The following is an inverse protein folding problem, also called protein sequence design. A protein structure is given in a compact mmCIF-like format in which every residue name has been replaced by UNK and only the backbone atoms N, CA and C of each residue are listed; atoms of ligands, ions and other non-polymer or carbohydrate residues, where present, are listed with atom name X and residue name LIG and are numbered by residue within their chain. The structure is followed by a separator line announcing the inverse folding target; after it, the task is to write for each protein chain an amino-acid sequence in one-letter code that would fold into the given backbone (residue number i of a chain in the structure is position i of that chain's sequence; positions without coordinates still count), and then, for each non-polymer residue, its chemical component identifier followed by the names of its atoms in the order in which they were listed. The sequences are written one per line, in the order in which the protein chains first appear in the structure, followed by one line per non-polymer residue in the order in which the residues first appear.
data_IF_709627625185
#
_entry.id   IF_709627625185
#
_cell.length_a   1.000
_cell.length_b   1.000
_cell.length_c   1.000
_cell.angle_alpha   90.00
_cell.angle_beta   90.00
_cell.angle_gamma   90.00
#
_symmetry.space_group_name_H-M   'P 1'
#
loop_
_entity.id
_entity.type
_entity.pdbx_description
1 polymer ?
#
# COMPACT_ATOMS: atom_id res chain seq x y z
N UNK A 1 -12.02 -3.93 28.66
CA UNK A 1 -12.17 -2.15 28.73
C UNK A 1 -12.37 -1.50 27.20
N UNK A 2 -13.51 -1.55 26.60
CA UNK A 2 -13.31 -0.85 25.56
C UNK A 2 -13.23 0.57 25.12
N UNK A 3 -12.23 0.78 24.83
CA UNK A 3 -12.43 2.41 23.94
C UNK A 3 -12.76 2.63 22.74
N UNK A 4 -13.78 3.32 22.88
CA UNK A 4 -15.03 4.14 21.73
C UNK A 4 -13.78 3.96 20.40
N UNK A 5 -13.40 3.20 19.43
CA UNK A 5 -13.02 3.85 18.11
C UNK A 5 -12.56 5.17 17.87
N UNK A 6 -12.16 6.31 17.78
CA UNK A 6 -11.87 7.63 16.84
C UNK A 6 -12.20 7.10 15.73
N UNK A 7 -12.86 6.19 15.14
CA UNK A 7 -13.35 5.85 14.07
C UNK A 7 -14.81 5.15 14.13
N UNK A 8 -15.41 5.53 12.74
CA UNK A 8 -16.87 5.19 12.61
C UNK A 8 -16.15 3.64 11.52
N UNK A 9 -16.78 3.00 11.91
CA UNK A 9 -16.67 1.76 11.06
C UNK A 9 -16.91 1.81 9.48
N UNK A 10 -16.56 1.51 8.21
CA UNK A 10 -17.61 1.30 7.09
C UNK A 10 -17.25 -0.11 7.01
N UNK A 11 -18.70 -0.89 6.28
CA UNK A 11 -18.35 -1.69 5.61
C UNK A 11 -17.31 -2.20 4.41
N UNK A 12 -16.85 -3.34 3.61
CA UNK A 12 -16.63 -3.53 2.17
C UNK A 12 -17.18 -2.61 1.25
N UNK A 13 -18.65 -2.05 1.22
CA UNK A 13 -19.76 -2.12 0.19
C UNK A 13 -19.20 -0.66 0.64
N UNK A 14 -19.44 0.22 1.24
CA UNK A 14 -19.07 1.38 1.49
C UNK A 14 -17.48 1.78 1.73
N UNK A 15 -16.71 0.91 1.71
CA UNK A 15 -15.08 1.26 1.42
C UNK A 15 -14.73 1.21 -0.13
N UNK A 16 -15.34 0.70 -0.58
CA UNK A 16 -15.30 0.27 -2.12
C UNK A 16 -16.08 1.05 -3.15
N UNK A 17 -17.31 1.71 -2.54
CA UNK A 17 -18.11 2.88 -3.25
C UNK A 17 -17.03 4.18 -3.18
N UNK A 18 -16.40 4.63 -2.27
CA UNK A 18 -15.23 5.28 -2.31
C UNK A 18 -14.27 5.15 -2.96
N UNK A 19 -13.74 4.21 -2.45
CA UNK A 19 -12.52 3.70 -3.86
C UNK A 19 -12.87 3.61 -5.41
N UNK A 20 -14.46 3.60 -5.67
CA UNK A 20 -14.51 3.36 -7.30
C UNK A 20 -15.39 5.12 -7.74
N UNK A 21 -14.70 6.06 -6.28
CA UNK A 21 -15.04 7.63 -6.95
C UNK A 21 -16.40 8.06 -6.69
N UNK A 22 -17.10 6.94 -6.14
CA UNK A 22 -18.83 7.49 -5.85
C UNK A 22 -19.22 8.64 -5.23
N UNK A 23 -19.70 9.83 -5.88
CA UNK A 23 -19.53 11.24 -5.38
C UNK A 23 -20.62 11.07 -4.05
N UNK A 24 -21.86 10.77 -3.45
CA UNK A 24 -23.01 10.38 -2.91
C UNK A 24 -21.97 10.10 -1.79
N UNK A 25 -21.38 8.54 -2.11
CA UNK A 25 -20.23 8.39 -1.29
C UNK A 25 -19.23 9.47 -0.32
N UNK A 26 -18.31 9.84 -1.27
CA UNK A 26 -17.18 11.30 -0.85
C UNK A 26 -18.23 12.41 -0.46
N UNK A 27 -19.39 12.55 -0.79
CA UNK A 27 -20.15 13.93 -0.12
C UNK A 27 -20.50 13.99 1.15
N UNK A 28 -20.14 12.59 1.95
CA UNK A 28 -20.52 12.15 3.40
C UNK A 28 -19.24 12.85 4.65
N UNK A 29 -18.14 13.20 3.43
CA UNK A 29 -16.90 13.74 3.70
C UNK A 29 -16.30 14.94 4.26
N UNK A 30 -18.19 16.28 3.38
CA UNK A 30 -18.16 17.22 3.63
C UNK A 30 -18.48 18.07 5.07
N UNK A 31 -18.50 16.90 5.70
CA UNK A 31 -18.21 16.99 7.34
C UNK A 31 -17.30 16.55 8.09
N UNK A 32 -16.69 16.98 8.81
CA UNK A 32 -15.25 16.40 10.30
C UNK A 32 -16.37 15.20 10.48
N UNK A 33 -15.05 14.45 10.29
CA UNK A 33 -15.48 12.90 10.09
C UNK A 33 -14.00 11.89 10.58
N UNK A 34 -14.12 10.91 11.08
CA UNK A 34 -13.08 9.68 11.04
C UNK A 34 -13.48 8.34 10.52
N UNK A 35 -13.21 8.06 9.22
CA UNK A 35 -13.83 6.69 9.40
C UNK A 35 -12.64 5.26 8.91
N UNK A 36 -13.25 4.71 9.17
CA UNK A 36 -12.40 3.14 8.83
C UNK A 36 -13.01 1.47 8.46
N UNK A 37 -12.25 1.15 7.16
CA UNK A 37 -13.20 0.13 6.55
C UNK A 37 -11.84 -0.82 5.92
N UNK A 38 -12.23 -1.72 5.62
CA UNK A 38 -11.69 -2.74 4.84
C UNK A 38 -11.75 -2.67 3.29
N UNK A 39 -10.65 -2.90 2.38
CA UNK A 39 -11.05 -3.07 1.27
C UNK A 39 -11.17 -4.38 0.96
N UNK A 40 -11.65 -4.56 -0.47
CA UNK A 40 -11.14 -6.34 -1.31
C UNK A 40 -9.98 -6.57 -1.38
N UNK A 41 -8.63 -5.91 -1.39
CA UNK A 41 -7.72 -6.24 -1.33
C UNK A 41 -7.23 -6.72 -0.09
N UNK A 42 -6.41 -7.51 0.18
CA UNK A 42 -5.59 -8.71 1.01
C UNK A 42 -4.21 -8.14 0.83
N UNK A 43 -3.63 -7.55 2.26
CA UNK A 43 -1.88 -8.06 2.55
C UNK A 43 -1.86 -9.55 2.53
N UNK A 44 -1.03 -10.57 1.65
CA UNK A 44 -1.15 -11.62 1.61
C UNK A 44 -0.58 -12.43 2.91
N UNK A 45 -1.44 -13.17 3.57
CA UNK A 45 -1.14 -13.89 5.03
C UNK A 45 -1.69 -13.19 6.01
N UNK A 46 -2.01 -11.95 6.06
CA UNK A 46 -2.22 -10.78 7.23
C UNK A 46 -3.64 -10.41 7.07
N UNK A 47 -4.51 -10.02 5.41
CA UNK A 47 -6.01 -9.86 5.89
C UNK A 47 -6.00 -8.79 5.16
N UNK A 48 -7.32 -8.00 5.18
CA UNK A 48 -7.87 -6.74 4.14
C UNK A 48 -6.72 -5.59 4.41
N UNK A 49 -6.08 -5.00 3.23
CA UNK A 49 -6.18 -3.48 3.30
C UNK A 49 -7.26 -3.16 4.08
N UNK A 50 -6.50 -2.07 5.04
CA UNK A 50 -7.55 -0.98 6.02
C UNK A 50 -7.44 0.10 5.25
N UNK A 51 -8.53 0.83 5.10
CA UNK A 51 -8.79 2.14 5.27
C UNK A 51 -8.77 3.03 5.95
N UNK A 52 -8.08 4.10 6.36
CA UNK A 52 -8.09 4.92 7.53
C UNK A 52 -8.50 6.44 6.94
N UNK A 53 -9.81 7.23 7.03
CA UNK A 53 -9.69 7.99 6.21
C UNK A 53 -10.40 9.49 7.36
N UNK A 54 -9.67 10.34 7.41
CA UNK A 54 -9.96 11.97 8.27
C UNK A 54 -10.80 12.82 7.27
N UNK A 55 -11.39 13.43 7.65
CA UNK A 55 -11.91 14.87 6.77
C UNK A 55 -12.05 15.40 7.83
N UNK A 56 -11.53 16.86 7.74
CA UNK A 56 -12.32 18.23 8.22
C UNK A 56 -13.52 19.20 7.65
N UNK A 57 -13.98 18.47 6.36
CA UNK A 57 -15.03 19.06 5.68
C UNK A 57 -14.57 19.17 4.39
N UNK A 58 -12.98 19.73 4.23
CA UNK A 58 -12.85 20.49 3.36
C UNK A 58 -11.54 19.17 2.85
N UNK A 59 -10.77 19.13 3.58
CA UNK A 59 -9.40 18.19 3.38
C UNK A 59 -9.58 16.42 4.01
N UNK A 60 -9.09 16.06 3.00
CA UNK A 60 -9.05 14.33 4.01
C UNK A 60 -7.71 14.37 3.47
N UNK A 61 -7.51 13.31 4.57
CA UNK A 61 -6.38 12.50 4.71
C UNK A 61 -6.44 10.72 4.68
N UNK A 62 -6.01 10.34 3.87
CA UNK A 62 -6.21 8.98 3.66
C UNK A 62 -5.36 7.89 4.54
N UNK A 63 -4.88 7.23 4.81
CA UNK A 63 -3.71 6.15 5.04
C UNK A 63 -3.93 4.57 5.32
N UNK A 64 -3.19 3.69 5.01
CA UNK A 64 -3.03 2.24 5.57
C UNK A 64 -2.93 1.59 6.75
N UNK A 65 -2.65 3.20 7.82
CA UNK A 65 -2.85 2.78 9.11
C UNK A 65 -1.10 2.43 9.63
N UNK A 66 -0.38 2.56 8.24
CA UNK A 66 1.45 1.23 8.73
C UNK A 66 1.37 0.45 8.58
N UNK A 67 -0.03 -0.62 7.86
CA UNK A 67 -0.10 -1.83 7.81
C UNK A 67 0.79 -2.12 6.60
N UNK A 68 1.43 -1.42 5.76
CA UNK A 68 1.77 -1.78 4.82
C UNK A 68 3.53 -1.75 4.86
N UNK A 69 4.11 -0.77 5.50
CA UNK A 69 5.34 -0.74 5.92
C UNK A 69 5.61 -2.20 6.82
N UNK A 70 5.05 -2.31 7.71
CA UNK A 70 4.82 -3.90 8.81
C UNK A 70 4.71 -5.24 7.79
N UNK A 71 4.07 -4.70 6.70
CA UNK A 71 3.92 -5.85 5.70
C UNK A 71 4.84 -6.20 4.95
N UNK A 72 5.41 -5.48 4.64
CA UNK A 72 7.20 -5.35 4.09
C UNK A 72 8.39 -5.81 4.42
N UNK A 73 8.37 -5.01 6.04
CA UNK A 73 9.33 -6.03 7.02
C UNK A 73 8.97 -7.32 7.26
N UNK A 74 7.67 -7.11 7.35
CA UNK A 74 7.32 -9.07 7.85
C UNK A 74 7.79 -10.24 6.56
N UNK A 75 7.86 -9.23 5.51
CA UNK A 75 8.71 -10.16 4.49
C UNK A 75 9.74 -10.42 3.83
N UNK A 76 10.69 -9.52 4.80
CA UNK A 76 12.04 -9.26 4.71
C UNK A 76 12.53 -8.50 3.53
N UNK A 77 11.52 -7.35 3.61
CA UNK A 77 11.49 -5.94 2.74
C UNK A 77 11.45 -5.20 3.32
N UNK A 78 12.45 -4.72 4.25
CA UNK A 78 12.52 -3.47 4.96
C UNK A 78 13.08 -2.47 4.25
N UNK A 79 12.41 -1.38 4.68
CA UNK A 79 12.61 -0.22 3.91
C UNK A 79 13.37 0.99 4.06
N UNK A 80 14.22 0.43 5.56
CA UNK A 80 15.38 1.21 6.41
C UNK A 80 16.78 0.21 6.25
N UNK A 81 16.82 -0.60 5.72
CA UNK A 81 17.74 -1.61 5.26
C UNK A 81 17.98 -1.64 3.95
N UNK A 82 17.22 -1.95 3.27
CA UNK A 82 17.37 -1.60 1.75
C UNK A 82 16.80 -0.19 0.92
N UNK A 83 18.25 0.55 0.80
CA UNK A 83 17.84 1.28 0.11
C UNK A 83 17.33 1.83 -1.48
N UNK A 84 17.30 0.40 -2.08
CA UNK A 84 17.17 0.15 -3.32
C UNK A 84 15.44 0.36 -3.42
N UNK A 85 14.80 -0.68 -2.66
CA UNK A 85 13.62 -0.87 -2.41
C UNK A 85 13.10 0.60 -1.40
N UNK A 86 13.62 1.36 -0.52
CA UNK A 86 13.17 2.21 -0.13
C UNK A 86 12.89 3.60 -1.10
N UNK A 87 13.91 3.48 -2.12
CA UNK A 87 14.04 4.57 -2.90
C UNK A 87 12.58 3.90 -4.09
N UNK A 88 12.34 3.37 -4.66
CA UNK A 88 11.48 2.34 -5.30
C UNK A 88 10.22 2.41 -4.64
N UNK A 89 9.92 2.37 -3.51
CA UNK A 89 8.53 2.97 -3.11
C UNK A 89 8.63 4.14 -2.60
N UNK A 90 9.68 5.02 -2.21
CA UNK A 90 9.04 6.14 -2.34
C UNK A 90 8.93 7.11 -3.56
N UNK A 91 9.38 6.76 -4.74
CA UNK A 91 9.34 7.48 -6.08
C UNK A 91 8.02 6.83 -6.60
N UNK A 92 7.35 5.45 -6.04
CA UNK A 92 5.97 5.11 -6.43
C UNK A 92 4.87 5.94 -5.68
N UNK A 93 5.21 6.10 -4.19
CA UNK A 93 4.48 6.71 -3.34
C UNK A 93 4.52 8.48 -3.92
N UNK A 94 5.24 8.91 -4.58
CA UNK A 94 5.37 10.56 -4.83
C UNK A 94 4.99 10.72 -6.51
N UNK A 95 4.28 9.44 -7.19
CA UNK A 95 4.04 9.66 -8.97
C UNK A 95 2.24 10.42 -8.38
N UNK A 96 1.53 9.84 -7.55
CA UNK A 96 0.45 10.63 -7.06
C UNK A 96 0.73 11.76 -6.22
N UNK A 97 0.12 13.00 -6.23
CA UNK A 97 -0.32 14.01 -6.12
C UNK A 97 -0.96 13.82 -4.65
N UNK A 98 -0.08 14.65 -3.42
CA UNK A 98 -0.47 14.33 -1.85
C UNK A 98 -0.57 13.21 -0.99
N UNK A 99 0.08 12.22 -2.21
CA UNK A 99 0.62 10.82 -1.22
C UNK A 99 2.17 11.08 -1.07
N UNK A 100 2.48 10.57 0.42
CA UNK A 100 3.28 10.65 1.01
C UNK A 100 3.68 9.47 1.87
N UNK A 101 4.84 9.77 2.41
CA UNK A 101 4.77 8.63 3.36
C UNK A 101 5.39 9.06 5.09
N UNK A 102 5.06 8.63 6.08
CA UNK A 102 5.80 9.55 6.94
C UNK A 102 4.84 8.79 8.81
N UNK A 103 5.94 9.18 9.67
CA UNK A 103 5.38 8.30 11.06
C UNK A 103 4.63 6.87 10.75
N UNK A 104 5.97 6.07 9.86
CA UNK A 104 5.45 4.74 9.62
C UNK A 104 4.14 4.13 8.35
N UNK A 105 3.48 5.34 8.08
CA UNK A 105 2.72 4.97 6.97
C UNK A 105 2.69 5.51 5.87
N UNK A 106 2.15 5.09 4.86
CA UNK A 106 1.67 5.52 3.52
C UNK A 106 0.33 6.24 3.50
N UNK A 107 0.41 7.34 3.53
CA UNK A 107 -1.10 8.57 3.13
C UNK A 107 -0.86 9.51 1.76
N UNK A 108 -2.29 9.47 2.36
CA UNK A 108 -2.69 10.68 1.00
C UNK A 108 -3.17 12.13 1.05
N UNK A 109 -3.06 13.07 0.90
CA UNK A 109 -3.35 14.27 1.44
C UNK A 109 -4.36 14.84 -0.04
N UNK A 110 -5.58 15.28 0.00
CA UNK A 110 -6.11 15.44 -1.03
C UNK A 110 -7.64 16.82 -0.70
N UNK A 111 -8.47 17.07 -1.61
CA UNK A 111 -9.39 17.73 -1.10
C UNK A 111 -10.79 16.75 -1.24
N UNK A 112 -11.99 17.51 -0.63
CA UNK A 112 -13.49 16.35 -0.90
C UNK A 112 -13.63 16.55 -2.01
N UNK A 113 -13.30 17.41 -2.84
CA UNK A 113 -13.58 17.60 -4.41
C UNK A 113 -12.58 16.58 -5.43
N UNK A 114 -11.30 16.29 -4.93
CA UNK A 114 -10.30 15.20 -5.46
C UNK A 114 -10.25 14.38 -5.23
N UNK A 115 -11.11 13.83 -4.26
CA UNK A 115 -10.58 12.85 -3.59
C UNK A 115 -11.32 11.51 -4.33
N UNK A 116 -12.59 11.67 -5.41
CA UNK A 116 -12.91 10.45 -5.99
C UNK A 116 -11.64 10.70 -7.57
N UNK A 117 -11.03 11.13 -7.62
CA UNK A 117 -9.57 10.78 -8.58
C UNK A 117 -8.38 10.15 -7.68
N UNK A 118 -8.29 10.86 -6.36
CA UNK A 118 -6.92 10.85 -5.91
C UNK A 118 -6.89 9.42 -4.90
N UNK A 119 -8.39 9.01 -4.60
CA UNK A 119 -8.34 7.82 -3.48
C UNK A 119 -8.06 6.57 -4.16
N UNK A 120 -8.85 6.08 -5.52
CA UNK A 120 -8.51 5.24 -6.62
C UNK A 120 -7.36 5.18 -6.57
N UNK A 121 -6.55 5.93 -7.07
CA UNK A 121 -4.98 5.89 -7.44
C UNK A 121 -3.85 6.16 -5.97
N UNK A 122 -4.43 5.90 -4.86
CA UNK A 122 -3.83 5.90 -3.40
C UNK A 122 -3.98 4.44 -3.36
N UNK A 123 -5.33 3.79 -3.29
CA UNK A 123 -5.14 2.43 -3.43
C UNK A 123 -4.65 1.24 -4.35
N UNK A 124 -4.70 1.98 -5.73
CA UNK A 124 -3.95 1.33 -6.60
C UNK A 124 -2.40 1.52 -6.57
N UNK A 125 -1.57 2.18 -5.55
CA UNK A 125 -0.32 2.48 -5.68
C UNK A 125 0.23 1.54 -4.28
N UNK A 126 -1.18 0.94 -3.22
CA UNK A 126 -0.42 0.20 -2.15
C UNK A 126 -0.59 -1.21 -2.83
N UNK A 127 -1.63 -1.21 -3.86
CA UNK A 127 -1.98 -2.95 -4.17
C UNK A 127 -0.64 -3.47 -5.31
N UNK A 128 -0.05 -2.16 -5.98
CA UNK A 128 1.58 -2.22 -7.16
C UNK A 128 2.46 -2.98 -5.89
N UNK A 129 2.77 -2.07 -4.63
CA UNK A 129 3.54 -2.14 -3.55
C UNK A 129 3.60 -3.54 -2.84
N UNK A 130 2.42 -3.78 -2.81
CA UNK A 130 2.25 -5.38 -2.25
C UNK A 130 2.35 -6.34 -3.49
N UNK A 131 2.69 -6.22 -4.42
CA UNK A 131 2.80 -6.94 -5.79
C UNK A 131 4.00 -6.83 -6.30
N UNK A 132 4.95 -5.73 -5.67
CA UNK A 132 6.65 -5.82 -5.65
C UNK A 132 7.30 -6.61 -5.04
N UNK A 133 6.68 -7.87 -3.89
CA UNK A 133 6.68 -9.08 -3.56
C UNK A 133 7.07 -10.13 -4.79
N UNK A 134 7.14 -10.02 -6.26
CA UNK A 134 6.64 -10.81 -7.00
C UNK A 134 8.46 -10.78 -7.59
N UNK A 135 8.65 -9.07 -7.88
CA UNK A 135 9.43 -9.29 -8.87
C UNK A 135 10.92 -9.74 -8.08
N UNK A 136 11.60 -9.14 -6.63
CA UNK A 136 12.26 -9.85 -6.08
C UNK A 136 12.48 -11.00 -5.94
N UNK A 137 11.51 -11.78 -5.95
CA UNK A 137 10.98 -13.13 -6.29
C UNK A 137 11.92 -14.04 -7.73
N UNK A 138 11.09 -13.33 -8.54
CA UNK A 138 11.65 -13.60 -10.43
C UNK A 138 13.10 -13.03 -10.03
N UNK A 139 14.05 -12.60 -9.54
CA UNK A 139 15.20 -11.52 -9.95
C UNK A 139 15.84 -12.95 -8.69
N UNK A 140 15.56 -13.34 -7.53
CA UNK A 140 16.40 -14.41 -6.89
C UNK A 140 16.53 -15.41 -8.08
N UNK A 141 15.15 -16.03 -8.50
CA UNK A 141 15.21 -17.43 -9.32
C UNK A 141 16.30 -17.19 -10.51
N UNK A 142 15.81 -15.70 -11.64
CA UNK A 142 17.01 -15.75 -11.82
C UNK A 142 18.80 -15.55 -11.66
N UNK A 143 18.76 -15.28 -10.88
CA UNK A 143 20.21 -15.16 -10.02
C UNK A 143 20.48 -16.63 -9.55
N UNK A 144 19.51 -17.17 -9.33
CA UNK A 144 19.68 -18.92 -8.86
C UNK A 144 19.76 -19.87 -10.16
N UNK A 145 19.30 -19.47 -11.00
CA UNK A 145 19.36 -20.17 -12.67
C UNK A 145 20.56 -19.53 -12.84
N UNK A 146 21.29 -18.49 -13.28
CA UNK A 146 22.26 -18.08 -13.58
C UNK A 146 23.59 -18.74 -12.62
N UNK A 147 23.56 -19.41 -11.50
CA UNK A 147 24.29 -19.83 -10.94
C UNK A 147 24.38 -21.19 -11.07
N UNK A 148 23.24 -21.54 -11.65
CA UNK A 148 22.96 -22.85 -12.05
C UNK A 148 23.44 -23.30 -13.16
N UNK A 149 23.48 -22.43 -14.31
CA UNK A 149 24.71 -22.66 -15.37
C UNK A 149 25.96 -22.07 -15.27
N UNK A 150 26.57 -21.53 -14.06
CA UNK A 150 27.70 -21.40 -13.88
C UNK A 150 28.56 -22.54 -13.33
N UNK A 151 27.66 -23.21 -12.78
CA UNK A 151 28.44 -24.58 -12.02
C UNK A 151 28.74 -25.85 -12.83
N UNK A 152 28.88 -25.67 -13.98
CA UNK A 152 28.82 -27.14 -14.97
C UNK A 152 30.70 -27.14 -15.71
N UNK A 153 31.18 -25.87 -15.56
CA UNK A 153 32.57 -25.70 -15.56
C UNK A 153 33.48 -26.50 -14.60
N UNK A 154 33.35 -27.60 -14.23
CA UNK A 154 34.37 -28.58 -13.58
C UNK A 154 35.72 -28.77 -13.74
N UNK A 155 36.86 -28.57 -13.29
CA UNK A 155 38.63 -28.60 -13.86
C UNK A 155 39.02 -29.68 -14.77
N UNK A 156 37.82 -30.76 -15.10
CA UNK A 156 38.36 -32.06 -15.29
C UNK A 156 36.94 -31.88 -16.91
N UNK A 157 37.90 -31.49 -18.25
CA UNK A 157 36.89 -31.63 -19.33
C UNK A 157 36.91 -33.18 -19.89
N UNK A 158 36.27 -33.91 -20.21
CA UNK A 158 35.94 -35.42 -20.77
C UNK A 158 36.69 -35.16 -22.02
N UNK A 159 37.62 -36.08 -21.79
CA UNK A 159 39.02 -37.13 -22.50
C UNK A 159 40.18 -36.18 -22.88
#
# INVERSE_FOLDING_TARGET
MGGSSKYRQLDISEVMLLVAGDKDAAARLTEPCALVGPTVFTYPGKGPVLLFLKSDGNRVRATDGGSLVKYLESQGQDLAVDSILSRTVFHAVREVAGMGMGNGAVHLETSVEELTETLPQFVQTIIEIIGLRHSKYKDALVQLSQRHGEGDSGPWGTF
#
